data_IF_148134187742
#
_entry.id   IF_148134187742
#
_cell.length_a   1.000
_cell.length_b   1.000
_cell.length_c   1.000
_cell.angle_alpha   90.00
_cell.angle_beta   90.00
_cell.angle_gamma   90.00
#
_symmetry.space_group_name_H-M   'P 1'
#
loop_
_entity.id
_entity.type
_entity.pdbx_description
1 polymer ?
#
# COMPACT_ATOMS: atom_id res chain seq x y z
N UNK A 1 -11.17 9.70 75.23
CA UNK A 1 -11.33 8.99 73.90
C UNK A 1 -10.67 9.43 72.73
N UNK A 2 -10.12 10.00 72.63
CA UNK A 2 -9.72 10.69 71.26
C UNK A 2 -9.26 9.75 70.72
N UNK A 3 -9.96 9.23 69.57
CA UNK A 3 -9.14 8.37 68.35
C UNK A 3 -8.22 9.14 67.35
N UNK A 4 -6.81 8.60 67.59
CA UNK A 4 -5.96 9.15 66.86
C UNK A 4 -5.98 8.26 65.10
N UNK A 5 -6.74 9.67 64.27
CA UNK A 5 -6.95 8.83 62.51
C UNK A 5 -5.45 8.26 62.40
N UNK A 6 -5.13 7.65 61.86
CA UNK A 6 -3.28 7.53 61.52
C UNK A 6 -3.90 7.72 59.62
N UNK A 7 -2.86 8.62 59.77
CA UNK A 7 -2.89 9.22 57.58
C UNK A 7 -3.03 8.50 56.74
N UNK A 8 -1.86 7.27 57.29
CA UNK A 8 -1.07 6.23 56.70
C UNK A 8 -2.44 5.35 55.18
N UNK A 9 -3.44 5.22 55.56
CA UNK A 9 -4.15 4.27 55.18
C UNK A 9 -4.77 5.17 54.06
N UNK A 10 -4.75 6.75 53.98
CA UNK A 10 -5.50 7.04 52.69
C UNK A 10 -3.98 7.46 51.20
N UNK A 11 -2.89 7.35 51.65
CA UNK A 11 -1.76 7.17 51.04
C UNK A 11 -1.13 5.99 50.72
N UNK A 12 -2.20 4.68 51.18
CA UNK A 12 -1.93 3.69 50.54
C UNK A 12 -3.05 3.49 49.01
N UNK A 13 -4.54 3.54 49.26
CA UNK A 13 -5.09 3.77 48.25
C UNK A 13 -5.10 4.34 47.17
N UNK A 14 -4.36 5.65 47.14
CA UNK A 14 -4.22 6.29 46.38
C UNK A 14 -2.92 5.80 45.53
N UNK A 15 -2.30 5.62 45.85
CA UNK A 15 -0.78 4.49 45.08
C UNK A 15 -1.33 3.50 44.14
N UNK A 16 -2.68 2.46 44.70
CA UNK A 16 -2.99 1.86 44.19
C UNK A 16 -3.91 1.68 43.17
N UNK A 17 -4.87 3.13 43.27
CA UNK A 17 -5.47 3.40 42.35
C UNK A 17 -4.87 4.29 40.76
N UNK A 18 -3.57 4.74 41.54
CA UNK A 18 -2.83 5.29 40.15
C UNK A 18 -2.40 4.58 39.61
N UNK A 19 -1.45 3.40 39.93
CA UNK A 19 -0.86 2.15 39.11
C UNK A 19 -1.70 1.27 38.43
N UNK A 20 -3.29 1.38 38.93
CA UNK A 20 -4.08 0.42 38.25
C UNK A 20 -4.67 1.39 36.84
N UNK A 21 -5.54 2.49 37.13
CA UNK A 21 -5.99 3.18 35.66
C UNK A 21 -4.75 3.81 35.00
N UNK A 22 -3.54 3.93 35.18
CA UNK A 22 -2.68 4.51 34.48
C UNK A 22 -2.00 3.39 33.42
N UNK A 23 -2.31 2.43 34.07
CA UNK A 23 -1.59 1.16 32.90
C UNK A 23 -3.22 0.46 31.89
N UNK A 24 -4.15 1.03 31.80
CA UNK A 24 -5.43 0.93 31.51
C UNK A 24 -5.59 1.70 29.65
N UNK A 25 -4.93 2.89 29.67
CA UNK A 25 -5.18 3.84 28.65
C UNK A 25 -4.41 3.81 27.62
N UNK A 26 -3.19 3.08 27.67
CA UNK A 26 -2.46 3.36 27.05
C UNK A 26 -2.20 1.50 25.94
N UNK A 27 -3.24 1.08 26.14
CA UNK A 27 -3.10 -0.46 25.04
C UNK A 27 -4.21 -0.25 24.20
N UNK A 28 -4.10 0.94 23.34
CA UNK A 28 -4.76 0.92 22.51
C UNK A 28 -3.95 0.06 20.93
N UNK A 29 -4.36 -1.28 20.29
CA UNK A 29 -3.95 -2.03 19.90
C UNK A 29 -4.27 -1.31 18.17
N UNK A 30 -3.65 -0.65 17.80
CA UNK A 30 -3.87 -0.23 16.27
C UNK A 30 -3.63 -1.85 15.96
N UNK A 31 -4.99 -2.24 15.58
CA UNK A 31 -4.89 -3.35 14.55
C UNK A 31 -4.20 -2.97 13.14
N UNK A 32 -3.48 -3.42 12.88
CA UNK A 32 -2.38 -3.00 11.78
C UNK A 32 -3.06 -3.69 10.44
N UNK A 33 -4.40 -3.08 10.02
CA UNK A 33 -5.07 -4.09 8.93
C UNK A 33 -4.09 -3.73 7.36
N UNK A 34 -3.33 -5.29 7.13
CA UNK A 34 -2.57 -5.21 6.25
C UNK A 34 -3.38 -4.56 4.93
N UNK A 35 -3.09 -3.95 3.97
CA UNK A 35 -3.43 -3.24 2.69
C UNK A 35 -2.72 -3.75 1.66
N UNK A 36 -3.78 -4.65 0.75
CA UNK A 36 -3.22 -5.28 -0.30
C UNK A 36 -3.41 -4.67 -1.57
N UNK A 37 -2.82 -4.68 -2.70
CA UNK A 37 -3.08 -4.74 -4.08
C UNK A 37 -3.79 -6.15 -4.78
N UNK A 38 -4.10 -5.88 -5.89
CA UNK A 38 -4.94 -6.77 -6.65
C UNK A 38 -3.49 -6.84 -7.83
N UNK A 39 -3.16 -7.98 -8.14
CA UNK A 39 -1.91 -8.24 -8.98
C UNK A 39 -2.34 -9.32 -9.80
N UNK A 40 -3.32 -9.07 -11.10
CA UNK A 40 -3.29 -10.58 -11.50
C UNK A 40 -3.99 -11.49 -11.07
N UNK A 41 -5.17 -11.12 -10.22
CA UNK A 41 -6.41 -11.56 -8.99
C UNK A 41 -5.32 -12.19 -7.80
N UNK A 42 -4.15 -11.95 -7.51
CA UNK A 42 -3.22 -12.19 -6.52
C UNK A 42 -3.31 -11.08 -5.45
N UNK A 43 -3.64 -11.34 -4.25
CA UNK A 43 -3.60 -10.52 -3.41
C UNK A 43 -2.04 -9.89 -2.43
N UNK A 44 -1.57 -9.18 -3.49
CA UNK A 44 -0.22 -8.84 -3.13
C UNK A 44 0.23 -7.53 -2.10
N UNK A 45 1.27 -7.68 -0.81
CA UNK A 45 1.70 -6.93 0.31
C UNK A 45 2.48 -5.95 -0.51
N UNK A 46 2.53 -4.89 -0.61
CA UNK A 46 3.69 -4.11 -1.30
C UNK A 46 4.52 -4.59 -2.06
N UNK A 47 4.03 -5.15 -3.67
CA UNK A 47 4.65 -5.94 -4.45
C UNK A 47 5.89 -5.07 -5.22
N UNK A 48 6.70 -5.75 -5.64
CA UNK A 48 7.66 -5.18 -6.26
C UNK A 48 7.45 -5.00 -7.99
N UNK A 49 6.43 -5.20 -8.21
CA UNK A 49 6.01 -5.57 -9.54
C UNK A 49 4.92 -5.44 -9.09
N UNK A 50 4.27 -4.63 -10.93
CA UNK A 50 2.72 -4.95 -10.58
C UNK A 50 2.39 -4.70 -12.58
N UNK A 51 1.44 -6.13 -13.56
CA UNK A 51 1.08 -6.20 -14.69
C UNK A 51 0.16 -5.28 -14.72
N UNK A 52 -0.21 -4.64 -15.99
CA UNK A 52 -1.21 -4.08 -16.49
C UNK A 52 -1.86 -5.87 -17.10
N UNK A 53 -1.41 -6.05 -18.04
CA UNK A 53 -1.74 -7.34 -18.68
C UNK A 53 -1.14 -8.95 -17.83
N UNK A 54 -1.83 -9.28 -17.74
CA UNK A 54 -1.56 -11.24 -17.17
C UNK A 54 -1.32 -11.95 -17.99
N UNK A 55 -2.11 -12.07 -19.08
CA UNK A 55 -1.86 -13.40 -20.30
C UNK A 55 -0.54 -13.21 -21.15
N UNK A 56 -0.06 -12.24 -21.28
CA UNK A 56 1.23 -11.83 -22.05
C UNK A 56 2.26 -11.43 -21.21
N UNK A 57 1.81 -10.63 -20.13
CA UNK A 57 2.93 -9.69 -18.86
C UNK A 57 3.60 -8.31 -19.99
N UNK A 58 3.17 -8.25 -21.26
CA UNK A 58 3.67 -6.92 -21.94
C UNK A 58 3.62 -6.24 -21.40
N UNK A 59 3.13 -5.16 -20.57
CA UNK A 59 3.11 -3.83 -20.15
C UNK A 59 2.88 -4.16 -18.35
N UNK A 60 3.58 -3.84 -17.85
CA UNK A 60 4.16 -3.47 -16.23
C UNK A 60 4.60 -1.96 -15.40
N UNK A 61 4.85 -2.72 -14.11
CA UNK A 61 5.75 -2.09 -13.81
C UNK A 61 6.87 -2.91 -12.87
N UNK A 62 7.58 -2.41 -12.91
CA UNK A 62 8.63 -3.34 -12.36
C UNK A 62 9.55 -2.17 -10.96
N UNK A 63 10.58 -2.97 -10.32
CA UNK A 63 11.10 -2.51 -9.31
C UNK A 63 10.92 -1.46 -8.23
N UNK A 64 9.35 -1.35 -8.12
CA UNK A 64 8.97 -0.57 -6.98
C UNK A 64 9.52 -0.17 -5.87
N UNK A 65 9.43 0.68 -5.48
CA UNK A 65 9.90 1.37 -4.29
C UNK A 65 8.71 2.69 -3.76
N UNK A 66 8.17 1.62 -2.19
CA UNK A 66 6.87 2.42 -2.22
C UNK A 66 7.22 3.83 -0.81
N UNK A 67 6.90 5.01 -1.27
CA UNK A 67 7.45 5.93 -0.39
C UNK A 67 6.07 6.21 0.70
N UNK A 68 4.78 5.76 0.21
CA UNK A 68 3.92 5.54 1.54
C UNK A 68 2.68 4.32 1.22
N UNK A 69 2.60 3.86 1.96
CA UNK A 69 1.10 2.43 1.96
C UNK A 69 -0.09 2.50 3.43
N UNK A 70 -1.14 2.93 2.75
CA UNK A 70 -1.77 2.82 3.70
C UNK A 70 -3.47 2.63 3.31
N UNK A 71 -4.26 2.26 3.92
CA UNK A 71 -5.77 2.18 3.77
C UNK A 71 -6.29 3.11 2.14
N UNK A 72 -5.66 4.51 2.72
CA UNK A 72 -6.50 5.48 1.30
C UNK A 72 -5.82 5.62 0.34
N UNK A 73 -4.46 4.95 -0.15
CA UNK A 73 -3.92 5.14 -1.35
C UNK A 73 -2.23 4.89 -0.66
N UNK A 74 -1.09 4.43 -1.36
CA UNK A 74 0.05 4.32 -2.09
C UNK A 74 0.88 5.19 -3.07
N UNK A 75 1.50 5.23 -2.11
CA UNK A 75 2.61 6.04 -3.54
C UNK A 75 3.87 5.75 -3.63
N UNK A 76 4.39 5.27 -4.70
CA UNK A 76 5.70 4.98 -5.14
C UNK A 76 6.52 5.47 -6.39
N UNK A 77 8.00 4.56 -6.35
CA UNK A 77 8.52 4.95 -7.53
C UNK A 77 8.55 3.17 -8.26
N UNK A 78 8.66 3.92 -9.71
CA UNK A 78 9.52 2.21 -10.34
C UNK A 78 9.62 2.51 -11.80
N UNK A 79 9.93 1.35 -12.63
CA UNK A 79 10.32 1.40 -14.03
C UNK A 79 8.78 0.74 -14.75
N UNK A 80 8.30 1.82 -15.56
CA UNK A 80 7.39 1.02 -16.37
C UNK A 80 8.05 0.56 -17.61
N UNK A 81 7.44 -0.81 -18.26
CA UNK A 81 7.87 -1.55 -18.91
C UNK A 81 7.03 -2.03 -20.06
N UNK A 82 7.23 -1.95 -21.68
CA UNK A 82 6.39 -2.44 -22.68
C UNK A 82 7.01 -2.75 -23.58
N UNK A 83 6.83 -4.15 -24.06
CA UNK A 83 7.00 -4.57 -25.30
C UNK A 83 6.56 -4.33 -26.69
N UNK A 84 7.27 -3.80 -27.53
CA UNK A 84 6.64 -3.69 -28.59
C UNK A 84 5.88 -4.61 -29.81
N UNK A 85 5.82 -5.46 -29.17
CA UNK A 85 5.91 -7.12 -29.63
C UNK A 85 5.65 -7.01 -31.42
N UNK A 86 7.23 -6.41 -31.84
CA UNK A 86 7.12 -6.40 -33.59
C UNK A 86 8.26 -7.66 -33.71
N UNK A 87 8.24 -8.31 -34.50
CA UNK A 87 6.72 -8.37 -34.94
C UNK A 87 6.47 -9.61 -34.09
N UNK A 88 6.15 -10.00 -33.13
CA UNK A 88 5.73 -10.98 -31.97
C UNK A 88 5.91 -10.86 -30.77
N UNK A 89 5.57 -10.93 -29.76
CA UNK A 89 5.78 -10.69 -28.92
C UNK A 89 6.92 -11.81 -27.94
N UNK A 90 7.29 -12.49 -28.54
CA UNK A 90 8.26 -13.69 -28.11
C UNK A 90 10.15 -12.56 -28.87
N UNK A 91 9.54 -11.80 -29.57
CA UNK A 91 11.06 -11.48 -30.55
C UNK A 91 10.82 -9.86 -30.37
N UNK A 92 9.92 -9.53 -29.96
CA UNK A 92 9.88 -7.63 -29.30
C UNK A 92 10.57 -7.10 -28.95
N UNK A 93 10.91 -5.86 -28.63
CA UNK A 93 11.77 -5.26 -27.44
C UNK A 93 11.04 -4.53 -26.41
N UNK A 94 12.34 -4.58 -24.97
CA UNK A 94 11.57 -3.77 -24.29
C UNK A 94 11.77 -2.40 -24.04
N UNK A 95 10.88 -1.66 -23.71
CA UNK A 95 10.95 -0.11 -24.01
C UNK A 95 10.86 0.37 -22.53
N UNK A 96 11.46 1.24 -21.83
CA UNK A 96 11.48 1.44 -20.33
C UNK A 96 11.37 2.90 -20.32
N UNK A 97 10.38 3.32 -18.81
CA UNK A 97 10.62 4.83 -18.54
C UNK A 97 10.47 4.98 -17.04
N UNK A 98 11.14 5.85 -16.47
CA UNK A 98 11.02 5.82 -14.83
C UNK A 98 9.59 6.66 -14.55
N UNK A 99 9.03 6.09 -13.78
CA UNK A 99 7.36 6.75 -13.36
C UNK A 99 7.16 6.74 -11.56
N UNK A 100 6.82 7.87 -11.60
CA UNK A 100 6.03 7.88 -10.11
C UNK A 100 4.39 7.11 -10.27
N UNK A 101 4.28 7.11 -9.02
CA UNK A 101 3.24 5.43 -8.93
C UNK A 101 2.34 6.29 -7.70
N UNK A 102 1.31 6.18 -8.46
CA UNK A 102 -0.38 6.10 -7.43
C UNK A 102 -0.73 4.71 -7.06
N UNK A 103 -1.66 4.48 -5.72
CA UNK A 103 -2.53 3.15 -5.91
C UNK A 103 -3.54 3.90 -4.96
N UNK A 104 -4.82 3.37 -5.63
CA UNK A 104 -6.32 4.29 -5.23
C UNK A 104 -7.31 3.05 -4.96
N UNK A 105 -8.13 3.59 -4.90
CA UNK A 105 -9.35 3.29 -4.57
C UNK A 105 -9.85 1.91 -3.84
N UNK A 106 -9.80 1.78 -2.60
CA UNK A 106 -9.69 0.71 -1.69
C UNK A 106 -11.54 -0.16 -2.00
N UNK A 107 -11.15 -1.58 -1.67
CA UNK A 107 -12.04 -2.24 -2.04
C UNK A 107 -11.95 -3.43 -0.55
N UNK A 108 -12.90 -4.70 -0.13
CA UNK A 108 -12.67 -5.43 0.30
C UNK A 108 -12.71 -6.66 -0.61
N UNK A 109 -11.70 -7.37 -0.74
CA UNK A 109 -11.63 -8.96 -1.32
C UNK A 109 -11.03 -9.99 -0.23
N UNK A 110 -12.27 -10.93 -0.44
CA UNK A 110 -12.17 -11.91 0.79
C UNK A 110 -11.89 -11.47 2.19
N UNK A 111 -12.50 -10.70 2.81
CA UNK A 111 -12.49 -10.30 3.89
C UNK A 111 -11.27 -9.34 4.47
N UNK A 112 -10.48 -8.76 2.93
CA UNK A 112 -9.31 -7.90 3.20
C UNK A 112 -9.32 -7.00 2.64
N UNK A 113 -8.67 -5.90 2.78
CA UNK A 113 -8.62 -4.43 2.42
C UNK A 113 -7.68 -4.60 1.26
N UNK A 114 -8.27 -3.82 0.09
CA UNK A 114 -7.11 -4.11 -1.56
C UNK A 114 -7.20 -2.83 -2.03
N UNK A 115 -5.95 -1.98 -2.53
CA UNK A 115 -6.15 -0.78 -3.64
C UNK A 115 -6.32 -1.41 -4.97
N UNK A 116 -6.87 -0.99 -5.02
CA UNK A 116 -7.84 -1.86 -7.10
C UNK A 116 -7.42 -0.58 -8.18
N UNK A 117 -6.65 0.14 -8.00
CA UNK A 117 -6.42 1.14 -8.89
C UNK A 117 -5.02 1.79 -9.28
N UNK A 118 -4.45 1.65 -10.35
CA UNK A 118 -3.01 2.40 -10.49
C UNK A 118 -3.06 2.90 -11.57
N UNK A 119 -2.22 4.21 -10.96
CA UNK A 119 -1.94 5.51 -11.81
C UNK A 119 -0.55 5.76 -12.17
N UNK A 120 0.14 6.09 -12.99
CA UNK A 120 1.58 6.28 -13.15
C UNK A 120 1.84 7.44 -14.24
N UNK A 121 2.71 8.58 -13.74
CA UNK A 121 3.36 9.74 -14.34
C UNK A 121 4.99 9.14 -14.90
N UNK A 122 5.02 9.51 -16.01
CA UNK A 122 6.98 9.24 -16.05
C UNK A 122 7.46 10.93 -15.23
N UNK A 123 8.63 10.39 -14.68
CA UNK A 123 9.07 11.15 -14.11
C UNK A 123 9.81 12.45 -15.07
N UNK A 124 10.55 12.08 -16.08
CA UNK A 124 10.46 13.49 -16.97
C UNK A 124 9.65 13.97 -17.62
N UNK A 125 8.30 13.74 -17.79
CA UNK A 125 7.03 14.23 -18.04
C UNK A 125 6.86 14.62 -19.30
N UNK A 126 8.15 13.43 -19.99
CA UNK A 126 8.24 12.64 -21.62
C UNK A 126 6.74 11.58 -21.61
N UNK A 127 6.42 11.35 -22.93
CA UNK A 127 5.49 10.35 -23.35
C UNK A 127 6.15 9.28 -22.72
N UNK A 128 5.02 8.07 -21.92
CA UNK A 128 5.69 6.47 -22.28
C UNK A 128 5.65 6.36 -23.31
N UNK A 129 6.83 5.44 -23.18
CA UNK A 129 7.27 4.51 -24.72
C UNK A 129 5.82 3.84 -25.06
N UNK A 130 6.12 3.66 -26.53
CA UNK A 130 4.56 3.64 -27.34
C UNK A 130 3.28 4.17 -27.15
N UNK A 131 3.06 5.20 -26.36
CA UNK A 131 1.88 6.15 -25.78
C UNK A 131 2.16 7.44 -26.23
N UNK A 132 1.07 7.94 -26.12
CA UNK A 132 0.85 9.42 -26.51
C UNK A 132 0.84 10.42 -25.72
N UNK A 133 0.63 9.53 -24.30
CA UNK A 133 0.80 10.81 -22.83
C UNK A 133 1.73 10.28 -21.94
N UNK A 134 2.38 11.14 -20.97
CA UNK A 134 3.17 10.88 -19.89
C UNK A 134 2.28 10.07 -18.90
N UNK A 135 1.06 9.77 -19.17
CA UNK A 135 0.37 9.06 -17.48
C UNK A 135 -0.24 7.78 -18.59
N UNK A 136 -0.57 6.92 -17.97
CA UNK A 136 -1.61 5.50 -17.95
C UNK A 136 -1.65 5.47 -16.72
N UNK A 137 -3.11 4.65 -16.93
CA UNK A 137 -3.69 3.98 -15.65
C UNK A 137 -5.04 3.08 -15.77
N UNK A 138 -4.88 1.84 -14.73
CA UNK A 138 -5.39 1.11 -15.30
C UNK A 138 -5.98 0.38 -13.67
N UNK A 139 -7.43 -0.24 -14.06
CA UNK A 139 -7.28 -1.10 -12.78
C UNK A 139 -6.86 -2.26 -12.70
N UNK A 140 -6.64 -2.70 -11.05
CA UNK A 140 -5.65 -3.99 -10.60
C UNK A 140 -6.62 -4.76 -10.65
N UNK A 141 -7.96 -5.03 -10.97
CA UNK A 141 -8.74 -5.69 -10.90
C UNK A 141 -9.04 -6.97 -12.26
N UNK A 142 -8.59 -7.81 -11.86
CA UNK A 142 -8.73 -9.07 -13.19
C UNK A 142 -8.20 -8.41 -14.45
N UNK A 143 -7.02 -8.41 -14.77
CA UNK A 143 -6.64 -8.27 -15.96
C UNK A 143 -7.34 -10.08 -16.41
N UNK A 144 -8.27 -10.46 -16.99
CA UNK A 144 -8.76 -10.97 -17.45
C UNK A 144 -8.15 -10.93 -19.33
#
# INVERSE_FOLDING_TARGET
MSIRQSKGWVALLATIIGLGFGGYIFVNRAVTTQVYVTNCGILDYKPTAMLKFCGDTSVGIDKITWLSWSAKGASGEGIYQINDCEPSCDAGKLHYAEVEITVSKAKTIDGKQALTFISITTKDGKMLPLSQSPIDEWPLELAG
#
